data_IF_725682509491
#
_entry.id   IF_725682509491
#
_cell.length_a   1.000
_cell.length_b   1.000
_cell.length_c   1.000
_cell.angle_alpha   90.00
_cell.angle_beta   90.00
_cell.angle_gamma   90.00
#
_symmetry.space_group_name_H-M   'P 1'
#
loop_
_entity.id
_entity.type
_entity.pdbx_description
1 polymer ?
#
# COMPACT_ATOMS: atom_id res chain seq x y z
N UNK A 1 -15.62 33.26 -10.21
CA UNK A 1 -16.56 31.93 -10.62
C UNK A 1 -16.61 31.37 -11.78
N UNK A 2 -15.83 30.40 -11.83
CA UNK A 2 -15.55 30.28 -12.95
C UNK A 2 -15.29 28.50 -13.47
N UNK A 3 -16.32 27.95 -12.19
CA UNK A 3 -16.02 26.58 -12.62
C UNK A 3 -17.00 25.76 -13.31
N UNK A 4 -17.89 26.38 -14.61
CA UNK A 4 -18.23 25.82 -15.47
C UNK A 4 -18.55 26.26 -16.38
N UNK A 5 -17.61 27.11 -17.46
CA UNK A 5 -17.12 26.85 -18.85
C UNK A 5 -17.15 25.37 -19.68
N UNK A 6 -18.61 25.38 -20.64
CA UNK A 6 -18.35 24.36 -21.36
C UNK A 6 -17.04 24.23 -22.00
N UNK A 7 -15.86 24.98 -21.98
CA UNK A 7 -14.57 24.60 -22.64
C UNK A 7 -13.38 23.96 -21.56
N UNK A 8 -13.68 24.32 -20.26
CA UNK A 8 -13.34 23.46 -18.93
C UNK A 8 -13.76 22.35 -18.63
N UNK A 9 -14.95 22.20 -19.09
CA UNK A 9 -15.26 20.53 -19.07
C UNK A 9 -14.78 20.02 -19.95
N UNK A 10 -14.82 20.41 -21.19
CA UNK A 10 -14.81 19.13 -22.56
C UNK A 10 -12.60 19.45 -22.46
N UNK A 11 -11.93 20.04 -21.78
CA UNK A 11 -10.73 20.19 -21.27
C UNK A 11 -9.99 19.13 -20.61
N UNK A 12 -11.92 18.75 -19.20
CA UNK A 12 -11.66 17.58 -18.47
C UNK A 12 -11.39 16.44 -18.84
N UNK A 13 -12.62 16.42 -19.54
CA UNK A 13 -12.95 14.95 -20.30
C UNK A 13 -11.56 14.16 -21.64
N UNK A 14 -11.52 15.43 -22.03
CA UNK A 14 -9.98 14.70 -22.85
C UNK A 14 -9.18 14.45 -21.76
N UNK A 15 -8.78 15.05 -20.96
CA UNK A 15 -7.48 14.92 -20.04
C UNK A 15 -8.07 13.32 -19.23
N UNK A 16 -9.21 13.41 -18.68
CA UNK A 16 -9.96 11.93 -18.33
C UNK A 16 -9.53 10.41 -19.32
N UNK A 17 -10.03 11.19 -20.61
CA UNK A 17 -9.59 9.96 -21.50
C UNK A 17 -7.95 9.65 -21.54
N UNK A 18 -7.20 10.41 -21.90
CA UNK A 18 -6.32 10.15 -21.79
C UNK A 18 -5.29 9.42 -20.64
N UNK A 19 -5.87 10.05 -19.24
CA UNK A 19 -5.55 9.41 -18.25
C UNK A 19 -5.98 8.26 -18.32
N UNK A 20 -7.18 7.69 -18.83
CA UNK A 20 -7.54 6.27 -19.14
C UNK A 20 -6.87 5.42 -19.54
N UNK A 21 -6.32 5.86 -20.94
CA UNK A 21 -5.54 5.10 -21.60
C UNK A 21 -4.32 4.66 -20.91
N UNK A 22 -3.59 5.33 -20.06
CA UNK A 22 -2.39 5.25 -19.39
C UNK A 22 -2.61 4.61 -18.20
N UNK A 23 -3.64 4.05 -17.81
CA UNK A 23 -3.76 3.33 -16.21
C UNK A 23 -2.89 2.14 -16.01
N UNK A 24 -2.19 2.02 -14.99
CA UNK A 24 -1.50 0.73 -14.56
C UNK A 24 -2.06 0.35 -14.05
N UNK A 25 -2.17 -0.77 -13.60
CA UNK A 25 -3.37 -2.07 -12.86
C UNK A 25 -2.18 -2.60 -12.33
N UNK A 26 -1.31 -2.81 -12.39
CA UNK A 26 -0.13 -3.93 -11.70
C UNK A 26 0.09 -3.32 -10.58
N UNK A 27 0.78 -4.05 -9.51
CA UNK A 27 0.97 -3.72 -8.29
C UNK A 27 2.09 -3.25 -8.16
N UNK A 28 2.11 -2.42 -8.31
CA UNK A 28 3.65 -1.05 -8.13
C UNK A 28 3.63 -0.81 -7.01
N UNK A 29 5.21 -0.97 -6.74
CA UNK A 29 5.81 -0.37 -4.91
C UNK A 29 6.60 0.61 -5.49
N UNK A 30 6.01 2.10 -4.85
CA UNK A 30 6.61 3.39 -4.98
C UNK A 30 7.53 3.55 -4.32
N UNK A 31 7.79 3.68 -3.06
CA UNK A 31 8.47 3.31 -2.06
C UNK A 31 9.42 2.66 -1.75
N UNK A 32 11.19 1.99 -2.75
CA UNK A 32 11.72 0.59 -2.55
C UNK A 32 12.23 0.86 -1.10
N UNK A 33 12.48 1.97 -0.83
CA UNK A 33 13.05 2.04 1.09
C UNK A 33 11.84 1.28 2.00
N UNK A 34 10.74 1.89 1.63
CA UNK A 34 9.47 1.55 2.70
C UNK A 34 9.19 -0.21 2.76
N UNK A 35 9.18 -1.06 1.52
CA UNK A 35 9.31 -2.26 1.11
C UNK A 35 10.68 -2.64 1.94
N UNK A 36 11.69 -2.54 1.76
CA UNK A 36 12.96 -3.86 2.33
C UNK A 36 12.66 -3.23 3.56
N UNK A 37 12.43 -2.00 4.16
CA UNK A 37 11.85 -2.02 5.85
C UNK A 37 11.02 -3.09 6.37
N UNK A 38 9.83 -3.09 5.35
CA UNK A 38 8.66 -4.06 5.57
C UNK A 38 8.70 -5.44 5.10
N UNK A 39 9.72 -5.76 4.72
CA UNK A 39 10.50 -7.26 4.44
C UNK A 39 11.36 -7.96 5.71
N UNK A 40 12.38 -6.47 6.08
CA UNK A 40 13.13 -7.28 7.68
C UNK A 40 12.59 -7.44 8.46
N UNK A 41 10.77 -6.40 9.03
CA UNK A 41 10.14 -6.68 10.08
C UNK A 41 9.82 -7.72 10.33
N UNK A 42 9.66 -8.05 11.71
CA UNK A 42 9.21 -9.47 12.42
C UNK A 42 7.90 -9.19 11.85
N UNK A 43 7.06 -10.54 11.53
CA UNK A 43 5.84 -10.56 11.42
C UNK A 43 5.22 -11.74 12.26
N UNK A 44 4.41 -11.98 13.01
CA UNK A 44 3.27 -13.41 13.71
C UNK A 44 2.07 -13.08 13.20
N UNK A 45 2.14 -14.40 12.33
CA UNK A 45 0.17 -14.64 12.06
C UNK A 45 0.20 -13.32 10.90
N UNK A 46 1.21 -12.94 9.86
CA UNK A 46 0.91 -12.06 9.01
C UNK A 46 1.15 -10.51 9.48
N UNK A 47 1.12 -10.48 10.88
CA UNK A 47 1.11 -8.85 11.94
C UNK A 47 2.56 -8.54 12.13
N UNK A 48 2.67 -7.50 12.22
CA UNK A 48 4.16 -6.49 12.11
C UNK A 48 3.84 -6.92 14.11
N UNK A 49 5.47 -7.30 14.80
CA UNK A 49 5.22 -7.37 16.48
C UNK A 49 5.78 -5.79 16.91
N UNK A 50 4.94 -5.71 17.75
CA UNK A 50 5.48 -3.96 18.36
C UNK A 50 6.86 -4.52 18.83
N UNK A 51 7.63 -3.49 18.99
CA UNK A 51 8.53 -3.15 20.14
C UNK A 51 8.30 -3.05 21.20
N UNK A 52 9.05 -4.07 22.32
CA UNK A 52 8.98 -4.20 23.55
C UNK A 52 7.65 -4.87 23.69
N UNK A 53 6.83 -5.40 22.82
CA UNK A 53 5.99 -6.38 23.52
C UNK A 53 6.75 -7.84 23.39
N UNK A 54 7.13 -8.90 24.54
CA UNK A 54 6.75 -9.53 24.85
C UNK A 54 5.88 -10.72 24.34
N UNK A 55 6.05 -11.49 23.18
CA UNK A 55 4.79 -11.96 22.46
C UNK A 55 4.73 -13.78 23.26
N UNK A 56 4.63 -14.49 23.95
CA UNK A 56 4.41 -15.74 24.51
C UNK A 56 4.18 -16.06 23.07
N UNK A 57 4.90 -16.68 22.37
CA UNK A 57 5.09 -17.98 21.10
C UNK A 57 6.94 -18.09 20.77
N UNK A 58 6.94 -18.52 21.47
CA UNK A 58 8.58 -19.67 21.11
C UNK A 58 7.37 -20.90 20.73
N UNK A 59 7.44 -21.20 19.58
CA UNK A 59 7.04 -22.60 18.85
C UNK A 59 7.64 -23.82 19.82
N UNK A 60 8.67 -23.56 20.46
CA UNK A 60 9.68 -24.94 21.38
C UNK A 60 8.75 -25.08 22.99
N UNK A 61 8.01 -23.95 23.41
CA UNK A 61 7.19 -24.20 24.30
C UNK A 61 6.02 -24.66 24.68
N UNK A 62 5.23 -25.20 23.26
CA UNK A 62 4.06 -25.83 23.26
C UNK A 62 4.73 -27.85 22.59
N UNK A 63 5.64 -28.40 24.09
CA UNK A 63 5.38 -29.87 23.50
C UNK A 63 6.06 -29.43 25.32
N UNK A 64 4.94 -30.03 26.23
CA UNK A 64 4.68 -30.74 27.54
C UNK A 64 3.45 -31.54 27.41
N UNK A 65 3.25 -32.62 26.79
CA UNK A 65 2.28 -33.27 26.99
C UNK A 65 3.00 -34.72 26.65
#
# INVERSE_FOLDING_TARGET
>A
MEASSPQARDKAKMRYKEKKKTRTFGKQKRYASRKARADTRKRVKGRFVKAGEEYDYDPLVTRNF
#
